data_IF_241334957270
#
_entry.id   IF_241334957270
#
_cell.length_a   1.000
_cell.length_b   1.000
_cell.length_c   1.000
_cell.angle_alpha   90.00
_cell.angle_beta   90.00
_cell.angle_gamma   90.00
#
_symmetry.space_group_name_H-M   'P 1'
#
loop_
_entity.id
_entity.type
_entity.pdbx_description
1 polymer ?
#
# COMPACT_ATOMS: atom_id res chain seq x y z
N UNK A 1 49.18 26.67 26.59
CA UNK A 1 48.44 27.28 25.92
C UNK A 1 46.89 26.92 25.52
N UNK A 2 46.87 25.47 25.35
CA UNK A 2 45.80 25.00 24.50
C UNK A 2 44.26 24.79 25.86
N UNK A 3 44.92 24.48 27.27
CA UNK A 3 43.83 24.14 28.36
C UNK A 3 43.36 25.80 28.72
N UNK A 4 44.52 26.94 29.30
CA UNK A 4 44.25 28.29 29.55
C UNK A 4 43.19 28.89 28.65
N UNK A 5 42.86 28.64 27.35
CA UNK A 5 42.06 29.26 26.19
C UNK A 5 40.63 28.28 26.32
N UNK A 6 40.92 26.90 27.04
CA UNK A 6 40.12 25.93 27.01
C UNK A 6 38.85 26.40 28.24
N UNK A 7 39.66 26.76 29.31
CA UNK A 7 39.35 27.23 30.78
C UNK A 7 38.56 28.72 30.47
N UNK A 8 38.89 29.75 29.84
CA UNK A 8 38.76 31.07 29.32
C UNK A 8 37.25 30.60 28.39
N UNK A 9 37.46 29.68 27.45
CA UNK A 9 35.68 29.46 26.73
C UNK A 9 35.03 29.00 27.39
N UNK A 10 35.71 28.38 28.38
CA UNK A 10 34.14 27.58 29.00
C UNK A 10 34.00 28.49 29.92
N UNK A 11 34.79 29.63 30.97
CA UNK A 11 34.22 30.76 31.80
C UNK A 11 33.33 31.53 30.52
N UNK A 12 33.27 32.01 29.38
CA UNK A 12 32.59 32.67 28.78
C UNK A 12 31.22 32.05 28.47
N UNK A 13 31.34 30.95 28.13
CA UNK A 13 30.15 30.18 27.61
C UNK A 13 28.86 30.05 28.88
N UNK A 14 29.64 30.03 30.05
CA UNK A 14 28.49 29.77 31.15
C UNK A 14 27.88 31.13 31.47
N UNK A 15 28.81 32.09 31.35
CA UNK A 15 28.25 33.20 31.73
C UNK A 15 27.08 33.47 30.81
N UNK A 16 27.62 33.31 29.26
CA UNK A 16 26.18 33.59 28.68
C UNK A 16 25.83 32.77 28.01
N UNK A 17 25.44 31.29 28.51
CA UNK A 17 24.98 30.17 28.25
C UNK A 17 23.22 30.19 27.64
N UNK A 18 22.51 31.44 28.64
CA UNK A 18 21.05 31.80 27.81
C UNK A 18 21.03 32.33 26.97
N UNK A 19 21.72 33.47 26.63
CA UNK A 19 22.27 34.21 25.28
C UNK A 19 22.08 33.11 23.81
N UNK A 20 22.95 32.13 24.15
CA UNK A 20 23.31 31.08 23.43
C UNK A 20 22.16 30.05 23.10
N UNK A 21 21.84 29.78 23.94
CA UNK A 21 20.51 29.06 23.71
C UNK A 21 19.09 29.79 22.81
N UNK A 22 19.19 30.91 23.50
CA UNK A 22 17.92 31.66 22.75
C UNK A 22 18.50 31.91 21.46
N UNK A 23 19.62 32.54 20.93
CA UNK A 23 20.46 32.35 19.34
C UNK A 23 20.48 30.88 18.91
N UNK A 24 20.54 30.24 19.40
CA UNK A 24 20.34 28.45 18.72
C UNK A 24 19.05 28.75 17.98
N UNK A 25 18.54 28.59 19.06
CA UNK A 25 16.81 28.27 18.72
C UNK A 25 16.50 29.36 17.79
N UNK A 26 16.39 30.07 17.82
CA UNK A 26 15.93 31.27 16.64
C UNK A 26 16.92 30.91 15.78
N UNK A 27 18.03 30.77 14.99
CA UNK A 27 18.82 30.16 14.21
C UNK A 27 18.27 29.36 13.40
N UNK A 28 18.08 28.13 14.70
CA UNK A 28 17.33 26.65 14.04
C UNK A 28 16.59 27.19 13.44
N UNK A 29 15.22 27.87 14.21
CA UNK A 29 13.88 28.01 13.56
C UNK A 29 13.93 28.60 12.26
N UNK A 30 14.61 29.91 12.24
CA UNK A 30 14.82 30.89 10.88
C UNK A 30 15.27 29.75 9.59
N UNK A 31 16.80 28.83 9.79
CA UNK A 31 16.75 28.07 9.04
C UNK A 31 16.04 26.92 8.34
N UNK A 32 14.73 26.47 9.31
CA UNK A 32 13.82 25.42 9.18
C UNK A 32 12.62 26.09 8.23
N UNK A 33 12.42 27.23 8.84
CA UNK A 33 11.40 27.70 8.00
C UNK A 33 11.95 28.37 6.20
N UNK A 34 13.85 28.66 6.01
CA UNK A 34 13.84 28.81 4.94
C UNK A 34 13.98 27.25 4.28
N UNK A 35 14.09 26.66 4.79
CA UNK A 35 14.32 25.41 4.10
C UNK A 35 13.17 24.49 3.59
N UNK A 36 11.93 25.22 4.91
CA UNK A 36 10.75 24.25 4.55
C UNK A 36 9.74 25.52 3.16
N UNK A 37 10.82 26.83 2.94
CA UNK A 37 10.10 27.69 1.93
C UNK A 37 10.55 27.18 0.36
N UNK A 38 11.99 26.80 0.92
CA UNK A 38 12.74 26.42 -0.54
C UNK A 38 12.75 25.36 -1.01
N UNK A 39 11.88 24.26 -0.25
CA UNK A 39 11.79 22.52 -0.62
C UNK A 39 13.28 21.92 -0.49
N UNK A 40 12.85 21.03 -0.03
CA UNK A 40 14.04 19.46 0.28
C UNK A 40 14.95 20.16 -1.11
N UNK A 41 16.16 19.90 -0.87
CA UNK A 41 17.79 19.76 -1.93
C UNK A 41 17.06 18.04 -2.57
N UNK A 42 17.11 18.55 -4.17
CA UNK A 42 16.70 17.85 -4.83
C UNK A 42 17.99 17.54 -5.80
N UNK A 43 18.96 17.48 -5.41
CA UNK A 43 20.51 17.22 -6.13
C UNK A 43 20.91 16.00 -5.18
N UNK A 44 21.19 15.36 -6.08
CA UNK A 44 21.15 13.43 -5.36
C UNK A 44 22.79 13.38 -5.06
N UNK A 45 23.32 14.56 -4.96
CA UNK A 45 24.75 14.49 -4.54
C UNK A 45 24.49 15.11 -3.29
N UNK A 46 24.05 16.30 -2.90
CA UNK A 46 23.71 17.22 -1.53
C UNK A 46 23.29 15.85 -1.06
N UNK A 47 22.24 15.35 -1.26
CA UNK A 47 21.41 14.06 -0.18
C UNK A 47 22.50 13.20 0.29
N UNK A 48 23.12 12.84 -0.42
CA UNK A 48 24.02 11.39 -0.34
C UNK A 48 25.01 12.21 0.92
N UNK A 49 25.91 13.92 0.41
CA UNK A 49 26.51 14.31 1.11
C UNK A 49 25.83 14.41 2.69
N UNK A 50 24.64 15.14 2.67
CA UNK A 50 23.73 15.55 3.96
C UNK A 50 23.49 14.04 4.72
N UNK A 51 23.19 12.50 4.13
CA UNK A 51 23.31 11.72 4.35
C UNK A 51 24.82 11.34 5.31
N UNK A 52 25.72 11.51 4.65
CA UNK A 52 27.15 11.33 5.11
C UNK A 52 27.22 11.85 6.49
N UNK A 53 27.33 13.42 6.04
CA UNK A 53 27.14 14.28 7.49
C UNK A 53 26.64 13.66 8.58
N UNK A 54 25.36 13.61 8.05
CA UNK A 54 24.42 12.99 9.37
C UNK A 54 24.88 11.82 10.15
N UNK A 55 25.50 10.54 9.58
CA UNK A 55 25.82 9.66 9.91
C UNK A 55 27.26 9.85 10.65
N UNK A 56 28.25 10.71 10.20
CA UNK A 56 29.37 11.08 10.65
C UNK A 56 29.45 11.49 11.77
N UNK A 57 28.30 12.79 11.94
CA UNK A 57 27.76 13.58 13.22
C UNK A 57 27.14 12.15 14.24
N UNK A 58 26.67 11.46 13.53
CA UNK A 58 25.74 10.43 14.86
C UNK A 58 26.88 9.75 15.45
N UNK A 59 28.06 9.68 14.79
CA UNK A 59 29.58 8.60 14.89
C UNK A 59 30.18 9.52 16.44
N UNK A 60 30.51 10.75 15.56
CA UNK A 60 30.88 11.35 16.68
C UNK A 60 30.41 11.81 17.73
N UNK A 61 29.07 11.40 18.03
CA UNK A 61 28.16 11.39 19.09
C UNK A 61 28.21 10.54 19.74
N UNK A 62 28.35 9.43 19.39
CA UNK A 62 28.33 7.85 20.00
C UNK A 62 29.70 7.93 20.72
N UNK A 63 30.80 8.31 19.97
CA UNK A 63 31.85 8.57 20.42
C UNK A 63 32.00 9.48 21.87
N UNK A 64 31.19 10.58 22.04
CA UNK A 64 31.49 11.57 22.81
C UNK A 64 30.66 11.12 23.76
N UNK A 65 29.30 10.46 23.49
CA UNK A 65 28.43 9.72 24.72
C UNK A 65 28.98 8.89 25.66
N UNK A 66 29.64 8.21 25.44
CA UNK A 66 30.14 6.90 26.41
C UNK A 66 31.22 7.04 26.23
N UNK A 67 31.39 7.19 27.43
CA UNK A 67 32.77 6.95 28.85
C UNK A 67 33.48 5.42 28.26
N UNK A 68 32.62 4.78 27.87
CA UNK A 68 33.54 3.23 27.95
C UNK A 68 34.02 3.15 26.19
N UNK A 69 34.64 2.91 26.14
CA UNK A 69 35.98 2.70 24.75
C UNK A 69 35.00 1.53 23.51
N UNK A 70 34.55 0.22 24.70
CA UNK A 70 34.35 -0.78 24.13
C UNK A 70 33.02 -1.40 23.85
N UNK A 71 31.92 -0.12 24.11
CA UNK A 71 30.89 0.02 23.98
C UNK A 71 30.16 0.95 22.51
N UNK A 72 31.16 1.90 22.31
CA UNK A 72 31.38 2.43 20.96
C UNK A 72 31.95 1.78 20.01
N UNK A 73 32.61 0.98 20.36
CA UNK A 73 32.91 0.11 19.25
C UNK A 73 32.06 -1.33 19.03
N UNK A 74 31.84 -1.68 19.90
CA UNK A 74 30.83 -2.55 19.68
C UNK A 74 29.23 -2.03 19.16
N UNK A 75 28.95 -0.74 18.79
CA UNK A 75 28.17 -0.17 18.17
C UNK A 75 28.34 -0.31 16.97
N UNK A 76 29.29 -0.04 16.69
CA UNK A 76 30.13 0.31 15.07
C UNK A 76 30.20 -0.92 14.34
N UNK A 77 30.74 -2.34 15.63
CA UNK A 77 30.59 -3.65 14.74
C UNK A 77 28.87 -3.63 14.25
N UNK A 78 28.05 -4.04 14.84
CA UNK A 78 26.63 -4.03 14.85
C UNK A 78 26.15 -3.35 13.64
N UNK A 79 27.00 -1.90 12.85
CA UNK A 79 25.87 -1.00 12.13
C UNK A 79 26.67 -1.54 10.92
N UNK A 80 28.17 -1.72 10.83
CA UNK A 80 28.67 -2.75 10.04
C UNK A 80 28.00 -4.41 9.34
N UNK A 81 27.81 -4.59 10.44
CA UNK A 81 27.10 -5.95 10.02
C UNK A 81 25.83 -6.03 10.12
N UNK A 82 25.20 -5.12 9.91
CA UNK A 82 23.38 -4.66 9.19
C UNK A 82 24.09 -4.26 7.90
N UNK A 83 24.66 -3.45 7.50
CA UNK A 83 25.18 -3.04 6.09
C UNK A 83 25.55 -4.33 5.30
N UNK A 84 26.77 -5.05 5.85
CA UNK A 84 27.37 -6.01 5.12
C UNK A 84 26.22 -6.97 4.78
N UNK A 85 25.39 -7.27 6.19
CA UNK A 85 24.12 -8.58 5.88
C UNK A 85 23.43 -8.56 4.60
N UNK A 86 24.13 -9.46 3.86
CA UNK A 86 23.58 -9.79 2.56
C UNK A 86 21.73 -9.90 2.25
N UNK A 87 21.11 -8.92 1.70
CA UNK A 87 19.91 -8.91 1.34
C UNK A 87 19.20 -10.28 0.79
N UNK A 88 20.06 -10.77 0.08
CA UNK A 88 19.72 -12.28 0.14
C UNK A 88 19.23 -13.20 1.09
N UNK A 89 19.95 -13.03 2.58
CA UNK A 89 19.52 -13.82 3.67
C UNK A 89 18.11 -13.35 4.35
N UNK A 90 17.97 -11.76 3.66
CA UNK A 90 16.79 -11.40 4.51
C UNK A 90 15.34 -12.08 3.50
N UNK A 91 15.91 -11.87 2.43
CA UNK A 91 14.55 -12.45 1.27
C UNK A 91 14.31 -13.92 1.61
N UNK A 92 15.94 -14.62 1.80
CA UNK A 92 15.23 -16.01 1.89
C UNK A 92 14.82 -16.41 3.47
N UNK A 93 14.46 -15.41 4.42
CA UNK A 93 14.30 -15.90 5.64
C UNK A 93 12.74 -15.09 5.90
N UNK A 94 12.59 -14.38 4.72
CA UNK A 94 10.87 -13.97 5.15
C UNK A 94 10.26 -14.77 3.94
N UNK A 95 11.09 -15.62 3.05
CA UNK A 95 10.30 -16.37 2.25
C UNK A 95 10.41 -17.84 2.80
N UNK A 96 11.28 -18.00 4.14
CA UNK A 96 11.24 -19.28 4.45
C UNK A 96 9.94 -19.19 5.64
N UNK A 97 9.91 -17.83 6.11
CA UNK A 97 8.95 -17.66 7.45
C UNK A 97 7.25 -17.77 6.97
N UNK A 98 7.52 -16.95 5.28
CA UNK A 98 6.02 -16.94 4.91
C UNK A 98 5.44 -18.68 3.80
N UNK A 99 6.72 -19.15 4.31
CA UNK A 99 6.72 -20.88 4.21
C UNK A 99 5.84 -21.22 5.41
N UNK A 100 6.56 -21.04 6.45
CA UNK A 100 6.24 -21.70 7.86
C UNK A 100 4.81 -21.26 8.10
N UNK A 101 4.54 -19.97 8.36
CA UNK A 101 3.01 -19.38 8.51
C UNK A 101 3.20 -18.12 7.37
N UNK A 102 2.21 -18.86 6.52
CA UNK A 102 1.10 -18.64 5.34
C UNK A 102 -0.10 -17.85 5.77
N UNK A 103 -0.12 -16.52 5.39
CA UNK A 103 -1.06 -15.87 5.43
C UNK A 103 -2.19 -15.98 5.84
N UNK A 104 -2.80 -16.03 6.06
CA UNK A 104 -4.37 -16.65 6.22
C UNK A 104 -5.28 -15.21 5.28
N UNK A 105 -5.60 -16.49 3.75
CA UNK A 105 -6.22 -15.69 2.97
C UNK A 105 -7.53 -15.30 3.20
N UNK A 106 -7.86 -14.44 3.46
CA UNK A 106 -9.57 -13.76 3.77
C UNK A 106 -10.56 -14.55 2.68
N UNK A 107 -11.04 -15.21 2.65
CA UNK A 107 -12.05 -15.81 2.04
C UNK A 107 -13.06 -14.90 1.73
N UNK A 108 -13.96 -14.21 0.43
CA UNK A 108 -14.78 -13.07 0.47
C UNK A 108 -16.14 -14.25 1.22
N UNK A 109 -16.93 -13.06 1.88
CA UNK A 109 -18.26 -13.26 1.94
C UNK A 109 -19.38 -13.79 1.23
N UNK A 110 -20.29 -14.13 1.05
CA UNK A 110 -21.03 -14.56 0.27
C UNK A 110 -21.40 -13.43 -0.68
N UNK A 111 -21.90 -12.03 0.49
CA UNK A 111 -21.91 -11.16 0.11
C UNK A 111 -21.33 -9.77 -0.47
N UNK A 112 -19.78 -10.26 -0.37
CA UNK A 112 -18.77 -9.25 -1.01
C UNK A 112 -18.86 -10.07 -2.89
N UNK A 113 -18.86 -11.08 -3.05
CA UNK A 113 -18.63 -11.75 -3.66
C UNK A 113 -20.26 -11.78 -4.77
N UNK A 114 -21.24 -11.48 -4.45
CA UNK A 114 -22.38 -11.14 -4.93
C UNK A 114 -22.46 -9.97 -5.29
N UNK A 115 -21.78 -8.75 -5.12
CA UNK A 115 -21.08 -7.23 -5.27
C UNK A 115 -20.45 -7.33 -6.51
N UNK A 116 -19.18 -8.08 -6.15
CA UNK A 116 -18.14 -8.44 -6.78
C UNK A 116 -18.43 -8.56 -8.22
N UNK A 117 -19.25 -9.87 -8.19
CA UNK A 117 -19.99 -10.06 -9.37
C UNK A 117 -20.61 -9.52 -10.52
N UNK A 118 -22.00 -8.67 -9.24
CA UNK A 118 -22.44 -7.50 -10.34
C UNK A 118 -21.34 -6.79 -10.82
N UNK A 119 -20.56 -5.82 -10.24
CA UNK A 119 -20.06 -5.09 -10.56
C UNK A 119 -18.79 -5.17 -12.19
N UNK A 120 -18.01 -6.85 -11.51
CA UNK A 120 -17.76 -7.01 -12.62
C UNK A 120 -18.54 -7.44 -14.23
N UNK A 121 -19.33 -7.79 -14.01
CA UNK A 121 -20.32 -8.41 -14.82
C UNK A 121 -20.38 -7.29 -15.73
N UNK A 122 -21.13 -5.69 -14.64
CA UNK A 122 -21.65 -4.73 -15.55
C UNK A 122 -20.33 -3.79 -16.08
N UNK A 123 -18.96 -3.46 -15.28
CA UNK A 123 -18.19 -3.25 -16.31
C UNK A 123 -17.26 -4.23 -17.30
N UNK A 124 -17.55 -5.40 -17.58
CA UNK A 124 -17.72 -6.02 -18.63
C UNK A 124 -18.23 -6.23 -19.77
N UNK A 125 -19.86 -5.79 -19.27
CA UNK A 125 -20.51 -5.30 -20.54
C UNK A 125 -20.63 -4.10 -21.28
N UNK A 126 -20.06 -2.95 -20.38
CA UNK A 126 -19.72 -1.53 -20.54
C UNK A 126 -18.55 -1.79 -21.64
N UNK A 127 -17.58 -2.33 -20.74
CA UNK A 127 -16.12 -2.57 -21.62
C UNK A 127 -16.71 -3.30 -23.31
N UNK A 128 -17.50 -4.10 -23.51
CA UNK A 128 -17.91 -4.98 -24.61
C UNK A 128 -19.04 -4.01 -25.44
N UNK A 129 -19.60 -3.32 -25.14
CA UNK A 129 -19.93 -2.25 -25.92
C UNK A 129 -19.34 -1.13 -26.56
N UNK A 130 -18.20 -1.24 -25.40
CA UNK A 130 -17.37 0.48 -25.74
C UNK A 130 -15.99 -0.36 -27.26
N UNK A 131 -16.01 -1.75 -26.58
CA UNK A 131 -15.30 -2.47 -28.12
C UNK A 131 -15.75 -2.84 -29.40
N UNK A 132 -17.61 -3.28 -29.02
CA UNK A 132 -18.23 -3.31 -30.25
C UNK A 132 -18.63 -1.90 -31.03
N UNK A 133 -18.29 -0.65 -30.19
CA UNK A 133 -18.56 0.12 -31.38
C UNK A 133 -17.30 1.10 -31.60
N UNK A 134 -16.39 0.64 -31.58
CA UNK A 134 -14.73 1.00 -32.06
C UNK A 134 -14.30 0.48 -33.57
N UNK A 135 -13.78 0.69 -33.90
CA UNK A 135 -13.82 0.19 -35.31
C UNK A 135 -12.40 -0.68 -35.89
N UNK A 136 -12.24 -1.06 -34.71
CA UNK A 136 -10.87 -2.29 -34.24
C UNK A 136 -11.83 -3.72 -33.85
N UNK A 137 -13.43 -3.49 -34.03
CA UNK A 137 -14.64 -4.42 -33.59
C UNK A 137 -14.48 -5.29 -35.05
N UNK A 138 -14.50 -6.46 -35.51
CA UNK A 138 -14.88 -7.66 -36.81
C UNK A 138 -16.31 -7.56 -36.58
N UNK A 139 -17.34 -6.42 -36.74
CA UNK A 139 -18.85 -6.45 -36.44
C UNK A 139 -19.34 -7.52 -37.24
N UNK A 140 -19.01 -8.12 -38.45
CA UNK A 140 -19.82 -8.56 -39.28
C UNK A 140 -19.16 -10.41 -38.98
N UNK A 141 -18.03 -11.02 -38.84
CA UNK A 141 -17.96 -11.80 -38.44
C UNK A 141 -18.51 -12.16 -37.09
N UNK A 142 -18.33 -10.87 -35.61
CA UNK A 142 -19.49 -11.21 -34.57
C UNK A 142 -20.97 -11.58 -34.78
N UNK A 143 -21.25 -10.78 -35.76
CA UNK A 143 -22.68 -10.93 -36.35
C UNK A 143 -23.56 -11.91 -36.98
N UNK A 144 -21.96 -12.90 -37.62
CA UNK A 144 -22.63 -14.19 -38.13
C UNK A 144 -22.36 -15.36 -36.92
N UNK A 145 -21.58 -15.08 -35.43
CA UNK A 145 -21.75 -16.23 -34.56
C UNK A 145 -22.75 -15.83 -33.74
N UNK A 146 -23.49 -14.78 -33.74
CA UNK A 146 -24.67 -14.42 -33.07
C UNK A 146 -25.90 -15.21 -33.28
N UNK A 147 -26.64 -16.03 -32.15
CA UNK A 147 -27.96 -16.27 -32.44
C UNK A 147 -28.97 -15.43 -32.69
N UNK A 148 -28.88 -14.02 -32.03
CA UNK A 148 -29.92 -12.85 -32.56
C UNK A 148 -29.41 -11.14 -32.33
N UNK A 149 -28.82 -10.91 -33.57
CA UNK A 149 -28.21 -10.09 -34.15
C UNK A 149 -28.87 -8.70 -33.65
N UNK A 150 -30.46 -8.78 -33.70
CA UNK A 150 -31.39 -7.90 -33.27
C UNK A 150 -30.95 -7.34 -32.28
N UNK A 151 -31.45 -8.07 -31.61
CA UNK A 151 -31.26 -8.12 -30.07
C UNK A 151 -29.99 -7.44 -29.14
N UNK A 152 -28.32 -8.26 -29.84
CA UNK A 152 -27.35 -8.00 -29.56
C UNK A 152 -27.12 -6.58 -30.28
N UNK A 153 -27.57 -6.05 -30.97
CA UNK A 153 -27.69 -4.39 -32.00
C UNK A 153 -28.07 -3.50 -30.93
N UNK A 154 -29.30 -3.86 -30.09
CA UNK A 154 -30.58 -3.23 -29.39
C UNK A 154 -29.66 -2.76 -27.97
N UNK A 155 -28.36 -3.97 -27.69
CA UNK A 155 -28.01 -4.08 -26.74
C UNK A 155 -26.36 -2.71 -26.71
N UNK A 156 -25.88 -2.58 -28.07
CA UNK A 156 -24.84 -2.39 -28.17
C UNK A 156 -25.11 -0.46 -28.05
N UNK A 157 -26.61 0.02 -28.56
CA UNK A 157 -27.25 1.04 -28.60
C UNK A 157 -27.58 1.40 -26.98
N UNK A 158 -27.28 0.44 -25.86
CA UNK A 158 -27.84 0.85 -24.92
C UNK A 158 -28.69 0.37 -23.91
N UNK A 159 -29.54 -0.36 -24.79
CA UNK A 159 -30.71 -0.97 -23.90
C UNK A 159 -29.62 -2.17 -23.58
N UNK A 160 -31.10 -3.05 -22.26
CA UNK A 160 -30.64 -3.69 -21.51
C UNK A 160 -30.09 -5.02 -22.43
N UNK A 161 -29.11 -6.06 -21.70
CA UNK A 161 -29.42 -7.41 -22.43
C UNK A 161 -29.73 -8.69 -22.27
N UNK A 162 -30.70 -8.54 -20.82
CA UNK A 162 -32.41 -8.98 -20.78
C UNK A 162 -32.77 -8.60 -21.11
N UNK A 163 -34.06 -9.41 -21.24
CA UNK A 163 -35.18 -8.90 -22.04
C UNK A 163 -36.56 -9.56 -20.70
N UNK A 164 -37.40 -8.62 -20.57
CA UNK A 164 -38.26 -8.93 -19.54
C UNK A 164 -39.09 -9.87 -19.11
N UNK A 165 -39.30 -10.89 -20.28
CA UNK A 165 -39.55 -12.52 -19.96
C UNK A 165 -38.33 -13.35 -19.38
N UNK A 166 -36.75 -12.61 -19.74
CA UNK A 166 -35.87 -13.28 -19.33
C UNK A 166 -35.90 -13.41 -17.78
N UNK A 167 -36.11 -11.93 -17.29
CA UNK A 167 -36.66 -11.53 -16.07
C UNK A 167 -37.32 -11.98 -15.13
N UNK A 168 -38.82 -12.13 -15.51
CA UNK A 168 -39.82 -13.25 -14.84
C UNK A 168 -39.79 -14.37 -14.80
N UNK A 169 -39.25 -15.15 -15.71
CA UNK A 169 -38.75 -16.28 -15.53
C UNK A 169 -37.90 -16.86 -14.81
N UNK A 170 -36.59 -15.78 -14.55
CA UNK A 170 -35.91 -15.84 -13.12
C UNK A 170 -36.24 -16.14 -12.22
N UNK A 171 -37.29 -14.63 -11.93
CA UNK A 171 -37.81 -14.45 -10.35
C UNK A 171 -38.69 -15.79 -10.09
N UNK A 172 -39.50 -16.19 -11.53
CA UNK A 172 -40.64 -16.74 -11.09
C UNK A 172 -39.45 -18.30 -11.05
N UNK A 173 -38.73 -18.53 -11.21
CA UNK A 173 -38.29 -20.09 -10.81
C UNK A 173 -37.25 -20.41 -9.37
N UNK A 174 -36.83 -18.95 -9.20
CA UNK A 174 -36.33 -18.73 -7.70
C UNK A 174 -37.67 -18.94 -6.53
N UNK A 175 -38.88 -18.10 -6.97
CA UNK A 175 -39.84 -18.17 -6.19
C UNK A 175 -40.26 -19.64 -6.04
N UNK A 176 -40.29 -20.42 -7.23
CA UNK A 176 -40.93 -21.89 -7.07
C UNK A 176 -39.70 -22.33 -6.23
N UNK A 177 -38.49 -22.85 -6.29
CA UNK A 177 -37.02 -22.81 -5.92
C UNK A 177 -37.36 -22.83 -3.89
N UNK A 178 -37.56 -21.84 -3.65
CA UNK A 178 -37.24 -21.25 -2.24
C UNK A 178 -38.93 -22.44 -1.69
N UNK A 179 -39.59 -22.34 -2.55
CA UNK A 179 -40.94 -23.09 -1.74
C UNK A 179 -41.23 -24.49 -2.05
N UNK A 180 -40.24 -24.78 -2.75
CA UNK A 180 -39.87 -26.19 -2.44
C UNK A 180 -38.79 -26.76 -1.14
N UNK A 181 -38.30 -26.66 -1.47
CA UNK A 181 -37.07 -26.72 0.05
C UNK A 181 -37.93 -26.17 1.31
N UNK A 182 -38.69 -26.17 1.12
CA UNK A 182 -40.14 -25.74 2.74
C UNK A 182 -40.81 -26.72 2.93
N UNK A 183 -41.32 -27.42 1.42
CA UNK A 183 -42.19 -28.72 1.62
C UNK A 183 -41.54 -30.09 1.87
N UNK A 184 -40.05 -30.46 1.71
CA UNK A 184 -39.55 -31.55 2.31
C UNK A 184 -39.67 -31.77 3.53
N UNK A 185 -39.61 -30.92 4.56
CA UNK A 185 -39.43 -31.32 5.81
C UNK A 185 -40.74 -31.93 6.24
N UNK A 186 -42.06 -32.15 5.86
CA UNK A 186 -43.77 -32.61 6.24
C UNK A 186 -44.19 -33.47 5.72
N UNK A 187 -43.14 -34.72 5.71
CA UNK A 187 -43.78 -36.23 5.64
C UNK A 187 -43.23 -37.72 6.02
N UNK A 188 -42.42 -37.29 6.98
CA UNK A 188 -41.66 -38.51 7.51
C UNK A 188 -42.06 -38.67 9.58
N UNK A 189 -43.07 -38.84 9.68
CA UNK A 189 -43.82 -39.20 10.94
C UNK A 189 -44.75 -39.70 11.09
N UNK A 190 -45.50 -40.53 10.09
CA UNK A 190 -46.57 -41.75 10.78
C UNK A 190 -46.40 -42.93 10.22
N UNK A 191 -45.98 -43.47 11.12
CA UNK A 191 -46.42 -44.46 11.54
C UNK A 191 -45.11 -45.30 12.44
N UNK A 192 -45.80 -45.92 13.33
CA UNK A 192 -44.90 -46.80 14.35
C UNK A 192 -46.12 -47.43 15.27
#
# INVERSE_FOLDING_TARGET
MLELLRENIKSVVLIYYEYLIWYTIIMGLISFVVCYRWGPVTNERTRNLIRWSLQALGLVLVLNSTHFQEAAVGQIAIIIFIYNFPTKWVTRSKTYWRRTFPPKTKRLTNAEYYQEGVKETSDALENLRKYCSSPECNQWQTALKLKDVKRFASFIQGNSHLTDAEILEYESSVATTDVTDDEEDLFTDEEM
#
